data_IF_402449225924
#
_entry.id   IF_402449225924
#
_cell.length_a   1.000
_cell.length_b   1.000
_cell.length_c   1.000
_cell.angle_alpha   90.00
_cell.angle_beta   90.00
_cell.angle_gamma   90.00
#
_symmetry.space_group_name_H-M   'P 1'
#
loop_
_entity.id
_entity.type
_entity.pdbx_description
1 polymer ?
#
# COMPACT_ATOMS: atom_id res chain seq x y z
N UNK A 1 10.80 -45.74 69.54
CA UNK A 1 9.10 -46.01 68.60
C UNK A 1 8.26 -45.08 69.34
N UNK A 2 8.09 -43.36 68.84
CA UNK A 2 8.27 -42.97 67.60
C UNK A 2 8.20 -41.32 67.92
N UNK A 3 9.64 -40.26 67.52
CA UNK A 3 8.88 -40.25 66.10
C UNK A 3 8.16 -39.45 66.16
N UNK A 4 8.49 -37.95 66.44
CA UNK A 4 7.47 -36.41 65.29
C UNK A 4 8.39 -35.28 65.50
N UNK A 5 8.92 -34.40 64.50
CA UNK A 5 9.73 -33.60 64.71
C UNK A 5 8.80 -32.54 64.08
N UNK A 6 9.33 -31.01 64.18
CA UNK A 6 9.20 -29.96 64.94
C UNK A 6 8.59 -29.20 62.89
N UNK A 7 8.05 -27.93 63.44
CA UNK A 7 6.86 -26.58 62.78
C UNK A 7 7.17 -25.50 63.40
N UNK A 8 8.30 -24.74 63.82
CA UNK A 8 9.08 -23.98 62.96
C UNK A 8 8.41 -23.25 61.94
N UNK A 9 7.97 -22.45 62.86
CA UNK A 9 7.22 -20.94 62.02
C UNK A 9 7.87 -20.19 60.72
N UNK A 10 7.50 -20.82 59.36
CA UNK A 10 7.64 -20.35 58.02
C UNK A 10 6.74 -19.74 58.05
N UNK A 11 6.68 -18.69 57.69
CA UNK A 11 5.76 -17.48 57.46
C UNK A 11 5.60 -17.84 55.33
N UNK A 12 5.12 -18.81 55.23
CA UNK A 12 4.20 -19.06 53.82
C UNK A 12 3.47 -17.67 53.50
N UNK A 13 4.45 -17.05 52.95
CA UNK A 13 4.09 -16.26 51.81
C UNK A 13 2.92 -16.77 50.83
N UNK A 14 1.78 -16.66 50.78
CA UNK A 14 0.95 -16.76 49.62
C UNK A 14 1.41 -16.80 48.34
N UNK A 15 1.30 -18.01 47.37
CA UNK A 15 1.58 -17.61 46.28
C UNK A 15 0.48 -16.72 45.26
N UNK A 16 0.72 -15.86 45.12
CA UNK A 16 0.33 -15.23 44.15
C UNK A 16 -0.06 -15.91 42.65
N UNK A 17 -1.18 -16.26 42.13
CA UNK A 17 -1.96 -16.88 41.37
C UNK A 17 -0.60 -16.03 39.88
N UNK A 18 -0.57 -16.88 38.99
CA UNK A 18 0.13 -16.22 37.75
C UNK A 18 -0.87 -15.63 37.12
N UNK A 19 -1.22 -14.11 36.85
CA UNK A 19 -2.01 -13.25 36.08
C UNK A 19 -1.73 -14.08 35.10
N UNK A 20 -3.38 -14.26 34.04
CA UNK A 20 -3.16 -14.35 32.81
C UNK A 20 -2.69 -13.11 32.03
N UNK A 21 -1.72 -13.44 31.07
CA UNK A 21 -1.41 -12.34 30.52
C UNK A 21 -2.82 -11.51 29.71
N UNK A 22 -3.35 -10.18 30.04
CA UNK A 22 -3.86 -9.37 29.87
C UNK A 22 -4.47 -9.75 28.56
N UNK A 23 -5.63 -9.95 27.63
CA UNK A 23 -6.52 -9.81 26.61
C UNK A 23 -5.53 -8.96 25.87
N UNK A 24 -4.78 -9.74 24.89
CA UNK A 24 -4.27 -8.95 23.74
C UNK A 24 -6.09 -8.60 22.92
N UNK A 25 -6.18 -7.14 22.70
CA UNK A 25 -7.48 -7.08 22.01
C UNK A 25 -7.62 -7.96 20.64
N UNK A 26 -8.00 -8.67 20.18
CA UNK A 26 -7.74 -9.81 18.96
C UNK A 26 -7.90 -8.66 18.04
N UNK A 27 -6.96 -8.96 17.26
CA UNK A 27 -6.52 -7.99 16.23
C UNK A 27 -7.45 -8.16 15.14
N UNK A 28 -9.09 -7.38 15.40
CA UNK A 28 -9.71 -7.50 14.51
C UNK A 28 -9.37 -7.67 13.18
N UNK A 29 -10.22 -9.32 12.12
CA UNK A 29 -9.83 -9.44 11.20
C UNK A 29 -10.21 -8.09 10.14
N UNK A 30 -8.92 -7.54 9.97
CA UNK A 30 -8.93 -5.77 9.38
C UNK A 30 -9.74 -6.13 7.90
N UNK A 31 -11.11 -5.81 8.35
CA UNK A 31 -12.84 -5.43 7.55
C UNK A 31 -11.41 -4.97 6.17
N UNK A 32 -11.71 -5.47 5.43
CA UNK A 32 -11.52 -5.14 3.81
C UNK A 32 -12.12 -4.12 3.35
N UNK A 33 -11.96 -2.78 4.20
CA UNK A 33 -12.19 -1.69 3.39
C UNK A 33 -10.93 -0.92 2.33
N UNK A 34 -10.37 -2.25 1.65
CA UNK A 34 -9.38 -2.07 1.01
C UNK A 34 -10.32 -1.80 -0.79
N UNK A 35 -9.94 -0.70 -1.09
CA UNK A 35 -10.23 0.11 -2.99
C UNK A 35 -9.45 -1.31 -3.61
N UNK A 36 -10.20 -1.12 -4.57
CA UNK A 36 -9.87 -2.27 -5.85
C UNK A 36 -8.64 -1.74 -5.68
N UNK A 37 -7.78 -2.96 -5.94
CA UNK A 37 -5.97 -3.33 -6.17
C UNK A 37 -5.50 -2.41 -7.44
N UNK A 38 -6.35 -2.25 -8.50
CA UNK A 38 -6.35 -1.09 -9.39
C UNK A 38 -6.39 0.56 -9.03
N UNK A 39 -7.21 0.89 -8.00
CA UNK A 39 -7.33 2.35 -7.51
C UNK A 39 -5.95 2.05 -6.73
N UNK A 40 -5.79 0.92 -5.74
CA UNK A 40 -4.61 1.52 -5.16
C UNK A 40 -3.18 1.58 -5.75
N UNK A 41 -3.27 1.04 -6.74
CA UNK A 41 -1.89 1.11 -7.90
C UNK A 41 -2.26 2.69 -8.35
N UNK A 42 -3.32 3.15 -8.75
CA UNK A 42 -3.68 4.61 -9.13
C UNK A 42 -3.03 5.31 -8.29
N UNK A 43 -3.60 5.12 -6.79
CA UNK A 43 -3.03 6.31 -6.30
C UNK A 43 -1.40 6.14 -5.41
N UNK A 44 -0.82 5.06 -5.58
CA UNK A 44 0.66 4.72 -5.33
C UNK A 44 1.23 5.23 -6.67
N UNK A 45 0.82 5.40 -7.72
CA UNK A 45 1.47 6.34 -8.85
C UNK A 45 1.60 7.90 -8.68
N UNK A 46 0.13 8.45 -7.81
CA UNK A 46 -0.38 9.63 -8.16
C UNK A 46 1.15 10.26 -6.32
N UNK A 47 0.77 9.75 -5.41
CA UNK A 47 1.49 10.57 -4.60
C UNK A 47 3.30 9.81 -5.13
N UNK A 48 3.86 8.89 -6.10
CA UNK A 48 4.92 9.15 -6.60
C UNK A 48 5.05 10.20 -7.64
N UNK A 49 4.05 10.71 -7.75
CA UNK A 49 4.29 11.88 -8.48
C UNK A 49 4.34 13.52 -7.86
N UNK A 50 3.91 13.12 -6.34
CA UNK A 50 3.56 14.12 -5.34
C UNK A 50 2.38 14.70 -5.39
N UNK A 51 1.66 14.46 -5.91
CA UNK A 51 -0.07 14.81 -6.20
C UNK A 51 -0.84 15.13 -4.59
N UNK A 52 -0.82 14.26 -3.60
CA UNK A 52 -0.79 13.93 -2.55
C UNK A 52 -0.08 14.67 -1.02
N UNK A 53 -0.98 15.33 -0.29
CA UNK A 53 -0.37 15.97 0.88
C UNK A 53 -1.23 15.10 1.84
N UNK A 54 -0.92 15.60 3.54
CA UNK A 54 -1.51 15.72 4.55
C UNK A 54 -1.59 17.20 5.13
N UNK A 55 -2.93 17.56 5.61
CA UNK A 55 -3.05 18.94 6.61
C UNK A 55 -3.08 19.06 7.91
N UNK A 56 -1.22 19.59 8.14
CA UNK A 56 -1.09 19.60 9.44
C UNK A 56 -2.14 19.90 10.28
N UNK A 57 -3.33 20.40 10.43
CA UNK A 57 -4.03 20.86 11.70
C UNK A 57 -5.08 19.79 11.75
N UNK A 58 -5.27 18.90 10.75
CA UNK A 58 -6.53 18.53 11.06
C UNK A 58 -6.22 17.02 10.48
N UNK A 59 -5.18 16.39 10.09
CA UNK A 59 -4.31 15.18 9.46
C UNK A 59 -5.40 14.59 8.40
N UNK A 60 -5.68 15.43 7.87
CA UNK A 60 -6.74 15.35 6.56
C UNK A 60 -5.74 15.12 5.24
N UNK A 61 -6.53 14.18 4.38
CA UNK A 61 -5.73 13.91 2.99
C UNK A 61 -6.24 14.85 2.23
N UNK A 62 -5.53 15.57 1.43
CA UNK A 62 -5.74 16.18 0.19
C UNK A 62 -4.79 16.15 -0.79
N UNK A 63 -5.48 16.56 -2.15
CA UNK A 63 -5.02 16.58 -3.49
C UNK A 63 -4.59 17.51 -3.76
N UNK A 64 -3.27 17.85 -4.42
CA UNK A 64 -2.53 19.19 -5.06
C UNK A 64 -3.43 19.18 -6.46
N UNK A 65 -4.46 20.37 -6.36
CA UNK A 65 -5.05 20.67 -8.21
C UNK A 65 -3.90 21.54 -8.93
N UNK A 66 -3.12 22.19 -8.49
CA UNK A 66 -2.33 23.18 -8.73
C UNK A 66 -1.19 23.64 -8.20
N UNK A 67 -0.43 24.19 -8.25
CA UNK A 67 0.72 24.45 -7.44
C UNK A 67 0.60 24.82 -6.10
N UNK A 68 -0.36 25.59 -5.97
CA UNK A 68 -0.64 26.20 -4.74
C UNK A 68 -2.16 25.92 -4.05
N UNK A 69 -3.00 25.34 -4.86
CA UNK A 69 -4.70 25.08 -4.29
C UNK A 69 -4.27 23.59 -4.03
N UNK A 70 -4.91 23.02 -3.36
CA UNK A 70 -5.15 21.94 -2.60
C UNK A 70 -7.16 21.64 -2.47
N UNK A 71 -7.18 20.17 -2.44
CA UNK A 71 -8.80 19.88 -2.32
C UNK A 71 -8.73 18.50 -1.30
N UNK A 72 -10.15 18.13 -0.78
CA UNK A 72 -10.09 16.78 -0.34
C UNK A 72 -9.88 15.83 -1.39
N UNK A 73 -8.90 14.72 -0.78
CA UNK A 73 -9.13 13.69 -1.81
C UNK A 73 -9.82 13.04 -1.93
N UNK A 74 -10.54 12.10 -2.41
CA UNK A 74 -11.97 11.30 -2.42
C UNK A 74 -11.41 9.32 -2.59
N UNK A 75 -9.86 9.21 -2.17
CA UNK A 75 -9.14 7.86 -1.81
C UNK A 75 -9.03 8.13 -0.99
N UNK A 76 -9.37 9.19 0.19
CA UNK A 76 -8.92 9.17 1.38
C UNK A 76 -8.55 7.85 2.22
N UNK A 77 -9.70 7.17 2.29
CA UNK A 77 -9.36 5.39 2.73
C UNK A 77 -8.46 4.70 2.36
N UNK A 78 -8.44 4.99 1.05
CA UNK A 78 -7.00 3.59 0.01
C UNK A 78 -5.78 4.04 0.93
N UNK A 79 -5.41 5.93 0.76
CA UNK A 79 -4.53 6.57 0.91
C UNK A 79 -4.60 5.91 2.74
N UNK A 80 -5.14 6.18 3.62
CA UNK A 80 -5.42 5.95 5.09
C UNK A 80 -4.47 4.08 5.03
N UNK A 81 -5.22 3.52 4.28
CA UNK A 81 -5.09 1.94 4.10
C UNK A 81 -3.55 1.92 4.06
N UNK A 82 -3.23 2.41 2.30
CA UNK A 82 -1.57 2.41 2.53
C UNK A 82 -0.50 2.76 3.38
N UNK A 83 -0.85 4.33 4.00
CA UNK A 83 -0.09 4.62 5.04
C UNK A 83 0.11 3.85 6.56
N UNK A 84 -1.20 3.09 6.78
CA UNK A 84 -1.20 2.05 8.20
C UNK A 84 -0.43 0.58 7.20
N UNK A 85 -0.48 0.31 6.18
CA UNK A 85 0.85 -0.51 5.49
C UNK A 85 2.23 -0.49 5.20
N UNK A 86 2.33 0.90 5.79
CA UNK A 86 3.77 1.69 5.40
C UNK A 86 3.83 1.77 4.03
N UNK A 87 3.45 2.05 3.27
CA UNK A 87 3.58 1.99 1.44
C UNK A 87 4.13 3.49 1.28
N UNK A 88 2.88 4.19 2.06
CA UNK A 88 2.94 5.66 1.96
C UNK A 88 3.67 6.04 3.54
N UNK A 89 4.06 7.58 3.29
CA UNK A 89 4.63 8.00 4.39
C UNK A 89 4.64 9.64 4.15
N UNK A 90 4.04 10.31 5.08
CA UNK A 90 4.42 11.65 5.22
C UNK A 90 6.04 11.86 5.69
N UNK A 91 6.48 12.93 5.16
CA UNK A 91 7.85 13.69 5.30
C UNK A 91 7.91 14.50 6.15
N UNK A 92 8.48 14.69 7.24
CA UNK A 92 7.88 15.83 8.23
C UNK A 92 8.54 17.01 7.96
N UNK A 93 9.78 16.71 7.14
CA UNK A 93 10.68 18.12 6.49
C UNK A 93 10.10 18.78 5.66
N UNK A 94 9.24 18.70 4.42
CA UNK A 94 9.16 19.34 3.39
C UNK A 94 7.54 19.77 3.64
N UNK A 95 7.29 20.87 4.07
CA UNK A 95 6.08 21.62 4.46
C UNK A 95 5.90 22.38 3.33
N UNK A 96 4.70 22.55 2.95
CA UNK A 96 4.00 23.62 1.44
C UNK A 96 2.87 23.82 2.41
N UNK A 97 2.99 25.70 2.58
CA UNK A 97 1.64 26.12 2.28
C UNK A 97 1.19 26.56 0.91
N UNK A 98 -0.63 26.28 1.33
CA UNK A 98 -1.22 25.69 0.24
C UNK A 98 -2.79 26.35 0.76
N UNK A 99 -3.46 26.99 -0.46
CA UNK A 99 -4.84 27.32 -0.44
C UNK A 99 -5.84 26.08 -0.19
N UNK A 100 -6.47 26.31 0.91
CA UNK A 100 -7.41 24.74 1.09
C UNK A 100 -8.56 26.13 1.43
N UNK A 101 -9.63 26.06 0.23
CA UNK A 101 -10.66 26.97 -0.18
C UNK A 101 -10.21 28.76 0.10
N UNK A 102 -10.73 29.12 1.09
CA UNK A 102 -10.26 30.74 1.07
C UNK A 102 -8.90 31.10 2.13
N UNK A 103 -8.50 29.61 2.81
CA UNK A 103 -7.06 30.00 4.00
C UNK A 103 -6.03 29.34 3.51
N UNK A 104 -4.86 29.78 3.83
CA UNK A 104 -3.83 29.02 3.78
C UNK A 104 -3.56 28.21 5.00
N UNK A 105 -3.07 26.68 4.45
CA UNK A 105 -3.17 25.54 5.50
C UNK A 105 -1.59 25.31 5.20
N UNK A 106 -0.57 24.49 6.16
CA UNK A 106 0.51 23.77 6.25
C UNK A 106 -0.12 22.54 5.56
N UNK A 107 0.49 22.14 4.83
CA UNK A 107 0.69 20.67 3.90
C UNK A 107 1.90 20.05 3.74
N UNK A 108 1.67 18.65 4.57
CA UNK A 108 2.72 17.77 4.22
C UNK A 108 2.39 16.95 3.15
N UNK A 109 3.73 17.34 2.17
CA UNK A 109 3.62 16.35 0.93
C UNK A 109 3.68 14.99 1.09
N UNK A 110 2.88 13.94 0.95
CA UNK A 110 3.23 12.07 0.93
C UNK A 110 4.23 12.10 -0.25
N UNK A 111 4.86 10.79 0.51
CA UNK A 111 5.53 10.39 -0.31
C UNK A 111 5.59 8.85 0.20
N UNK A 112 5.80 8.26 -1.26
CA UNK A 112 6.20 6.59 -0.97
C UNK A 112 7.67 6.03 -0.76
N UNK A 113 7.45 5.01 0.43
CA UNK A 113 8.26 4.70 0.99
C UNK A 113 9.28 3.52 0.24
N UNK A 114 10.42 3.03 0.27
CA UNK A 114 10.68 2.10 -0.42
C UNK A 114 10.29 0.92 -0.50
N UNK A 115 9.43 0.44 0.15
CA UNK A 115 8.36 -0.80 0.08
C UNK A 115 7.21 -0.09 -0.79
N UNK A 116 7.14 1.16 -0.93
CA UNK A 116 5.73 1.53 -1.46
C UNK A 116 6.40 1.51 -3.01
N UNK A 117 7.39 2.13 -3.43
CA UNK A 117 7.71 1.79 -4.56
C UNK A 117 7.96 0.75 -5.12
N UNK A 118 8.07 -0.20 -4.15
CA UNK A 118 8.85 -2.06 -4.82
C UNK A 118 7.21 -2.12 -5.10
N UNK A 119 6.26 -1.64 -4.26
CA UNK A 119 4.83 -2.61 -4.75
C UNK A 119 4.42 -1.78 -5.97
N UNK A 120 4.36 -0.70 -6.13
CA UNK A 120 4.12 0.23 -7.59
C UNK A 120 5.01 -0.54 -8.59
N UNK A 121 5.97 -0.88 -8.45
CA UNK A 121 6.94 -1.59 -9.47
C UNK A 121 6.35 -3.03 -10.07
N UNK A 122 5.80 -3.79 -8.78
CA UNK A 122 5.51 -5.09 -9.37
C UNK A 122 4.39 -5.14 -9.89
N UNK A 123 3.15 -3.77 -9.47
CA UNK A 123 1.84 -3.63 -10.17
C UNK A 123 2.06 -3.22 -11.74
N UNK A 124 2.73 -2.28 -11.60
CA UNK A 124 3.01 -1.77 -12.63
C UNK A 124 3.35 -2.79 -13.88
N UNK A 125 3.96 -3.57 -13.54
CA UNK A 125 4.54 -4.88 -14.09
C UNK A 125 3.62 -5.83 -14.35
N UNK A 126 2.85 -5.91 -13.86
CA UNK A 126 1.39 -7.35 -14.43
C UNK A 126 0.73 -6.97 -15.06
N UNK A 127 0.93 -7.68 -16.54
CA UNK A 127 -0.23 -8.16 -17.11
C UNK A 127 -1.44 -8.51 -16.93
N UNK A 128 -2.44 -7.74 -17.53
CA UNK A 128 -3.88 -7.88 -17.70
C UNK A 128 -3.88 -9.71 -17.75
N UNK A 129 -4.46 -10.39 -17.34
CA UNK A 129 -4.67 -11.91 -17.33
C UNK A 129 -5.54 -11.95 -18.39
N UNK A 130 -5.40 -11.60 -19.40
CA UNK A 130 -6.28 -11.40 -21.15
C UNK A 130 -5.65 -10.60 -22.43
N UNK A 131 -4.29 -9.69 -21.94
CA UNK A 131 -3.85 -9.78 -23.13
C UNK A 131 -2.53 -10.80 -23.22
N UNK A 132 -2.85 -12.26 -23.71
CA UNK A 132 -2.63 -12.98 -24.36
C UNK A 132 -2.80 -12.59 -25.54
N UNK A 133 -1.85 -11.25 -26.08
CA UNK A 133 -2.40 -10.98 -27.71
C UNK A 133 -1.49 -12.09 -28.14
N UNK A 134 -2.60 -12.93 -28.91
CA UNK A 134 -2.60 -13.85 -29.36
C UNK A 134 -1.69 -13.41 -31.41
N UNK A 135 -1.36 -13.99 -32.10
CA UNK A 135 -1.42 -13.42 -33.28
C UNK A 135 -2.53 -14.35 -33.95
N UNK A 136 -3.26 -13.25 -34.44
CA UNK A 136 -4.90 -13.30 -35.12
C UNK A 136 -5.08 -14.42 -36.04
N UNK A 137 -3.41 -14.72 -36.65
CA UNK A 137 -3.25 -15.76 -37.52
C UNK A 137 -2.93 -17.34 -37.22
N UNK A 138 -2.53 -17.44 -36.09
CA UNK A 138 -1.85 -18.75 -35.88
C UNK A 138 -2.21 -18.85 -34.37
N UNK A 139 -2.41 -18.00 -34.03
CA UNK A 139 -3.20 -18.64 -32.31
C UNK A 139 -2.71 -18.50 -31.41
N UNK A 140 -0.89 -18.49 -31.85
CA UNK A 140 0.46 -19.04 -31.32
C UNK A 140 0.91 -17.32 -30.06
N UNK A 141 1.30 -17.43 -29.04
CA UNK A 141 1.49 -16.25 -28.01
C UNK A 141 3.38 -15.85 -28.56
N UNK A 142 3.21 -14.29 -29.12
CA UNK A 142 4.67 -14.10 -29.51
C UNK A 142 5.56 -14.09 -28.76
N UNK A 143 6.52 -14.71 -28.58
CA UNK A 143 7.95 -14.31 -27.29
C UNK A 143 8.24 -12.92 -27.43
N UNK A 144 8.52 -12.95 -26.18
CA UNK A 144 8.45 -11.80 -25.36
C UNK A 144 9.62 -10.84 -26.22
N UNK A 145 9.57 -9.89 -26.67
CA UNK A 145 10.76 -8.79 -26.84
C UNK A 145 10.59 -8.06 -28.05
N UNK A 146 9.64 -8.08 -28.79
CA UNK A 146 9.60 -7.36 -30.07
C UNK A 146 8.26 -6.43 -30.18
N UNK A 147 7.70 -5.30 -29.71
CA UNK A 147 6.66 -4.28 -30.19
C UNK A 147 7.22 -3.90 -31.68
N UNK A 148 7.06 -4.04 -32.46
CA UNK A 148 6.88 -3.13 -34.18
C UNK A 148 5.25 -3.45 -34.50
N UNK A 149 4.38 -2.62 -33.93
CA UNK A 149 3.23 -2.54 -34.98
C UNK A 149 1.91 -3.11 -35.20
N UNK A 150 2.23 -4.84 -35.52
CA UNK A 150 2.02 -5.51 -36.05
C UNK A 150 0.94 -6.86 -35.71
N UNK A 151 0.09 -6.98 -35.70
CA UNK A 151 -0.35 -8.25 -34.43
C UNK A 151 0.08 -9.76 -35.28
N UNK A 152 1.28 -9.81 -36.07
CA UNK A 152 2.02 -10.73 -36.45
C UNK A 152 2.71 -11.04 -35.72
N UNK A 153 3.33 -12.93 -35.21
CA UNK A 153 4.15 -12.95 -34.91
C UNK A 153 5.64 -13.42 -35.93
N UNK A 154 6.57 -13.04 -35.57
CA UNK A 154 8.04 -13.43 -36.53
C UNK A 154 8.13 -14.80 -37.43
N UNK A 155 7.40 -15.64 -36.78
CA UNK A 155 7.20 -16.89 -37.85
C UNK A 155 6.12 -16.68 -38.64
N UNK A 156 4.80 -15.48 -38.52
CA UNK A 156 4.03 -15.37 -39.44
C UNK A 156 4.56 -14.31 -40.63
N UNK A 157 5.36 -13.53 -40.13
CA UNK A 157 6.08 -12.43 -40.95
C UNK A 157 6.79 -13.08 -42.02
N UNK A 158 7.74 -14.26 -41.53
CA UNK A 158 8.71 -14.76 -42.36
C UNK A 158 8.06 -15.52 -43.16
N UNK A 159 6.69 -16.00 -42.86
CA UNK A 159 5.67 -16.33 -43.96
C UNK A 159 5.20 -16.08 -45.36
N UNK A 160 4.53 -14.46 -45.05
CA UNK A 160 3.68 -13.39 -45.58
C UNK A 160 4.76 -13.08 -46.86
N UNK A 161 5.82 -13.70 -47.23
CA UNK A 161 6.95 -12.54 -48.22
C UNK A 161 7.15 -13.32 -49.01
N UNK A 162 6.40 -14.23 -49.43
CA UNK A 162 6.18 -15.55 -50.59
C UNK A 162 5.12 -15.57 -50.87
N UNK A 163 4.71 -14.34 -51.60
CA UNK A 163 4.28 -14.39 -53.61
C UNK A 163 4.17 -13.17 -54.19
#
# INVERSE_FOLDING_TARGET
MDGFQPALFGSAAIPAKPAKPADQPARSPRGQRGGSPQVAAEVLAEVNQGRYGVVDATDRIVVFEDWDRVRHAVEEDVIASLMAGGYVTQNGKDTVVCHHGAILRPVTPLRLTHRGRQLLSRWSALKPLGSTTRCLWCGKQPVAGMWLGDPLCADCLAGARVE
#
